data_IF_084001018772
#
_entry.id   IF_084001018772
#
_cell.length_a   1.000
_cell.length_b   1.000
_cell.length_c   1.000
_cell.angle_alpha   90.00
_cell.angle_beta   90.00
_cell.angle_gamma   90.00
#
_symmetry.space_group_name_H-M   'P 1'
#
loop_
_entity.id
_entity.type
_entity.pdbx_description
1 polymer ?
#
# COMPACT_ATOMS: atom_id res chain seq x y z
N UNK A 1 -35.60 11.70 50.50
CA UNK A 1 -35.40 11.43 48.62
C UNK A 1 -35.28 10.55 48.32
N UNK A 2 -36.48 10.25 47.57
CA UNK A 2 -37.19 9.74 46.84
C UNK A 2 -36.62 8.34 45.84
N UNK A 3 -37.08 7.33 46.36
CA UNK A 3 -36.25 6.13 45.50
C UNK A 3 -36.50 5.91 44.27
N UNK A 4 -36.95 6.91 43.42
CA UNK A 4 -37.14 7.46 41.94
C UNK A 4 -36.31 7.81 41.59
N UNK A 5 -35.56 9.39 42.69
CA UNK A 5 -34.58 10.01 41.87
C UNK A 5 -33.28 9.61 41.85
N UNK A 6 -33.08 8.42 42.96
CA UNK A 6 -31.71 7.50 43.13
C UNK A 6 -31.63 6.60 41.84
N UNK A 7 -33.04 6.06 41.62
CA UNK A 7 -32.64 4.66 40.33
C UNK A 7 -32.90 5.74 38.93
N UNK A 8 -33.34 6.69 38.90
CA UNK A 8 -33.10 7.92 37.68
C UNK A 8 -31.66 8.35 37.33
N UNK A 9 -30.72 8.67 38.63
CA UNK A 9 -29.76 9.09 38.72
C UNK A 9 -28.65 7.66 38.45
N UNK A 10 -28.24 6.75 39.30
CA UNK A 10 -28.11 5.19 38.79
C UNK A 10 -28.30 4.59 37.53
N UNK A 11 -29.38 4.71 36.71
CA UNK A 11 -29.61 4.64 35.06
C UNK A 11 -29.03 5.78 34.69
N UNK A 12 -29.43 6.85 34.31
CA UNK A 12 -28.56 8.27 34.15
C UNK A 12 -26.96 8.08 33.60
N UNK A 13 -26.32 7.71 35.10
CA UNK A 13 -24.89 7.54 35.56
C UNK A 13 -24.19 6.08 35.20
N UNK A 14 -24.90 5.05 34.45
CA UNK A 14 -24.86 3.89 33.78
C UNK A 14 -24.75 3.87 32.55
N UNK A 15 -25.61 4.47 32.40
CA UNK A 15 -26.07 5.10 30.49
C UNK A 15 -24.96 6.22 30.18
N UNK A 16 -24.31 7.02 31.16
CA UNK A 16 -23.49 8.14 30.52
C UNK A 16 -21.71 7.18 30.78
N UNK A 17 -21.57 5.92 31.56
CA UNK A 17 -20.47 5.54 31.63
C UNK A 17 -20.92 4.20 30.61
N UNK A 18 -21.49 4.03 29.86
CA UNK A 18 -21.87 3.24 28.92
C UNK A 18 -21.30 3.55 27.19
N UNK A 19 -21.68 5.21 27.46
CA UNK A 19 -21.20 5.93 26.26
C UNK A 19 -20.01 6.05 26.12
N UNK A 20 -19.06 6.43 27.12
CA UNK A 20 -17.49 6.82 27.51
C UNK A 20 -16.61 5.29 27.18
N UNK A 21 -17.44 4.05 27.22
CA UNK A 21 -16.58 3.01 27.41
C UNK A 21 -16.02 2.66 25.67
N UNK A 22 -14.33 2.39 26.05
CA UNK A 22 -13.58 2.13 24.54
C UNK A 22 -14.43 1.32 23.74
N UNK A 23 -15.08 0.61 23.68
CA UNK A 23 -15.88 0.06 22.66
C UNK A 23 -17.13 0.81 22.22
N UNK A 24 -17.60 1.47 22.72
CA UNK A 24 -18.59 2.52 22.25
C UNK A 24 -18.08 3.43 21.44
N UNK A 25 -16.48 4.05 22.00
CA UNK A 25 -16.14 4.78 21.39
C UNK A 25 -14.99 4.95 20.07
N UNK A 26 -14.68 3.39 20.02
CA UNK A 26 -14.24 2.77 19.15
C UNK A 26 -15.36 2.82 17.71
N UNK A 27 -16.44 2.25 17.96
CA UNK A 27 -17.50 1.86 16.88
C UNK A 27 -17.14 3.71 16.62
N UNK A 28 -17.95 4.59 17.04
CA UNK A 28 -17.88 5.98 16.94
C UNK A 28 -16.60 6.27 16.10
N UNK A 29 -15.25 6.08 16.28
CA UNK A 29 -14.33 6.47 16.12
C UNK A 29 -14.13 5.47 14.59
N UNK A 30 -14.46 4.40 14.32
CA UNK A 30 -14.21 3.59 12.78
C UNK A 30 -15.26 3.79 11.84
N UNK A 31 -16.86 4.92 12.22
CA UNK A 31 -18.01 5.10 11.64
C UNK A 31 -17.17 6.57 11.37
N UNK A 32 -16.81 7.17 12.41
CA UNK A 32 -16.15 8.63 11.87
C UNK A 32 -14.86 8.59 10.66
N UNK A 33 -14.13 7.67 10.47
CA UNK A 33 -13.14 7.02 9.28
C UNK A 33 -13.85 6.73 8.44
N UNK A 34 -14.87 6.27 8.36
CA UNK A 34 -15.89 5.91 6.58
C UNK A 34 -16.42 6.71 6.57
N UNK A 35 -17.42 7.66 7.11
CA UNK A 35 -18.25 8.23 6.41
C UNK A 35 -17.65 9.87 6.40
N UNK A 36 -16.83 10.25 7.78
CA UNK A 36 -16.43 11.54 7.51
C UNK A 36 -15.06 11.72 6.85
N UNK A 37 -14.14 10.34 6.86
CA UNK A 37 -12.59 10.47 5.90
C UNK A 37 -13.16 9.33 4.99
N UNK A 38 -14.08 9.12 4.46
CA UNK A 38 -13.69 8.50 3.46
C UNK A 38 -12.57 7.33 3.16
N UNK A 39 -12.10 6.84 4.40
CA UNK A 39 -10.93 5.84 4.26
C UNK A 39 -11.32 4.79 3.66
N UNK A 40 -10.85 3.70 3.02
CA UNK A 40 -11.14 2.55 2.39
C UNK A 40 -11.32 1.85 3.58
N UNK A 41 -11.76 0.86 3.04
CA UNK A 41 -12.55 -0.69 4.06
C UNK A 41 -11.00 -1.37 3.88
N UNK A 42 -10.37 -1.40 3.41
CA UNK A 42 -8.39 -2.25 3.60
C UNK A 42 -8.25 -1.16 5.38
N UNK A 43 -8.20 0.00 4.84
CA UNK A 43 -8.07 1.25 6.14
C UNK A 43 -8.70 0.80 7.41
N UNK A 44 -10.38 0.79 7.28
CA UNK A 44 -11.03 0.87 8.53
C UNK A 44 -10.35 -0.97 9.28
N UNK A 45 -10.35 -2.07 8.13
CA UNK A 45 -10.16 -3.16 9.03
C UNK A 45 -9.06 -2.81 9.79
N UNK A 46 -7.80 -2.81 9.39
CA UNK A 46 -6.23 -2.44 10.16
C UNK A 46 -6.87 -1.51 11.50
N UNK A 47 -7.10 -0.08 11.16
CA UNK A 47 -7.63 0.06 12.56
C UNK A 47 -8.32 -0.47 13.48
N UNK A 48 -9.20 -0.90 12.97
CA UNK A 48 -9.92 -2.10 13.63
C UNK A 48 -9.60 -3.48 14.55
N UNK A 49 -8.41 -3.84 13.53
CA UNK A 49 -7.25 -4.76 14.03
C UNK A 49 -6.64 -4.58 15.17
N UNK A 50 -5.61 -2.97 15.17
CA UNK A 50 -5.12 -2.28 15.89
C UNK A 50 -5.61 -1.67 17.44
N UNK A 51 -6.70 -1.29 16.94
CA UNK A 51 -7.55 -0.50 18.16
C UNK A 51 -8.28 -1.82 19.13
N UNK A 52 -8.51 -2.85 18.68
CA UNK A 52 -9.52 -3.91 19.21
C UNK A 52 -8.28 -4.71 19.81
N UNK A 53 -7.35 -4.81 19.65
CA UNK A 53 -5.82 -5.50 20.54
C UNK A 53 -5.82 -5.04 21.64
N UNK A 54 -5.67 -3.54 21.71
CA UNK A 54 -5.50 -2.37 22.46
C UNK A 54 -6.35 -2.34 23.92
N UNK A 55 -7.57 -2.19 23.19
CA UNK A 55 -9.03 -2.24 23.58
C UNK A 55 -9.35 -3.82 24.73
N UNK A 56 -8.66 -4.67 23.90
CA UNK A 56 -8.32 -6.69 24.82
C UNK A 56 -7.42 -6.23 25.53
N UNK A 57 -6.52 -5.48 25.55
CA UNK A 57 -5.13 -5.45 26.46
C UNK A 57 -5.88 -4.64 27.71
N UNK A 58 -6.32 -3.68 27.48
CA UNK A 58 -6.31 -3.00 28.42
C UNK A 58 -7.38 -3.13 29.47
N UNK A 59 -8.34 -3.85 29.15
CA UNK A 59 -9.85 -4.61 29.39
C UNK A 59 -9.99 -3.87 30.41
N UNK A 60 -11.70 -3.51 30.33
CA UNK A 60 -12.64 -2.33 31.73
C UNK A 60 -11.73 -1.04 32.54
N UNK A 61 -10.90 -0.63 31.53
CA UNK A 61 -10.38 1.03 31.98
C UNK A 61 -11.49 2.30 30.91
N UNK A 62 -12.21 2.77 31.41
CA UNK A 62 -12.36 4.47 30.98
C UNK A 62 -11.43 5.01 30.24
N UNK A 63 -11.78 5.74 28.95
CA UNK A 63 -10.82 6.50 28.17
C UNK A 63 -9.95 7.57 28.63
N UNK A 64 -10.85 8.16 29.81
CA UNK A 64 -10.37 8.99 30.41
C UNK A 64 -9.30 8.57 31.90
N UNK A 65 -9.34 7.29 32.06
CA UNK A 65 -8.37 6.72 33.45
C UNK A 65 -6.89 6.15 32.23
N UNK A 66 -7.13 6.12 31.11
CA UNK A 66 -5.37 6.01 30.40
C UNK A 66 -4.82 6.91 30.68
N UNK A 67 -3.49 6.43 30.94
CA UNK A 67 -2.57 7.39 30.93
C UNK A 67 -1.07 6.97 29.95
N UNK A 68 0.22 7.81 29.97
CA UNK A 68 0.79 7.43 29.29
C UNK A 68 1.71 5.82 29.29
N UNK A 69 1.54 5.47 30.72
CA UNK A 69 2.55 4.24 31.52
C UNK A 69 1.35 3.31 30.73
N UNK A 70 0.06 2.90 30.57
CA UNK A 70 -0.56 2.32 30.29
C UNK A 70 -0.42 1.59 28.46
N UNK A 71 0.10 2.87 28.16
CA UNK A 71 0.16 3.31 26.67
C UNK A 71 1.67 2.24 26.34
N UNK A 72 2.99 2.40 27.23
CA UNK A 72 4.39 2.49 27.28
C UNK A 72 4.09 0.42 27.67
N UNK A 73 3.23 0.33 28.75
CA UNK A 73 3.36 -1.05 28.96
C UNK A 73 2.37 -2.41 27.83
N UNK A 74 1.51 -1.06 26.90
CA UNK A 74 0.95 -1.74 26.10
C UNK A 74 1.61 -2.21 24.64
N UNK A 75 2.68 -1.22 24.72
CA UNK A 75 3.99 -1.35 23.45
C UNK A 75 4.98 -2.45 23.94
N UNK A 76 5.62 -2.68 25.12
CA UNK A 76 6.56 -3.94 25.77
C UNK A 76 5.74 -5.17 25.66
N UNK A 77 4.02 -5.57 26.02
CA UNK A 77 3.39 -6.56 25.38
C UNK A 77 3.49 -6.69 24.08
N UNK A 78 3.28 -5.60 23.16
CA UNK A 78 3.43 -5.78 21.40
C UNK A 78 4.72 -6.24 21.27
N UNK A 79 5.57 -5.96 21.72
CA UNK A 79 7.12 -6.51 21.61
C UNK A 79 7.64 -7.78 22.10
N UNK A 80 6.99 -8.08 22.93
CA UNK A 80 6.90 -9.87 23.90
C UNK A 80 6.12 -10.59 22.74
N UNK A 81 4.78 -10.40 21.72
CA UNK A 81 4.47 -10.70 20.85
C UNK A 81 5.01 -10.86 19.16
N UNK A 82 6.35 -10.51 19.24
CA UNK A 82 7.42 -10.54 18.17
C UNK A 82 6.87 -10.08 17.33
N UNK A 83 6.12 -8.41 17.52
CA UNK A 83 6.04 -8.18 16.20
C UNK A 83 6.79 -6.74 15.37
N UNK A 84 6.69 -6.48 14.84
CA UNK A 84 7.90 -5.57 14.36
C UNK A 84 8.08 -4.27 14.55
N UNK A 85 8.68 -3.40 14.59
CA UNK A 85 8.68 -2.19 15.15
C UNK A 85 8.30 -1.58 14.44
N UNK A 86 7.78 -2.10 12.92
CA UNK A 86 7.03 -1.26 12.25
C UNK A 86 5.43 -1.52 12.66
N UNK A 87 4.86 -2.35 12.48
CA UNK A 87 3.94 -3.19 13.00
C UNK A 87 3.32 -2.63 14.42
N UNK A 88 4.39 -2.14 15.31
CA UNK A 88 4.33 -1.75 16.48
C UNK A 88 3.71 0.26 16.33
N UNK A 89 4.72 0.57 15.98
CA UNK A 89 4.45 1.88 15.27
C UNK A 89 2.76 2.05 14.94
N UNK A 90 2.30 1.37 13.79
CA UNK A 90 0.58 1.23 13.00
C UNK A 90 0.04 1.22 14.50
N UNK A 91 0.41 0.40 15.17
CA UNK A 91 -0.46 0.48 16.69
C UNK A 91 -0.83 2.13 17.60
N UNK A 92 1.01 2.31 17.86
CA UNK A 92 0.75 3.80 18.15
C UNK A 92 0.33 4.90 17.27
N UNK A 93 0.20 5.20 15.92
CA UNK A 93 -0.80 5.66 14.94
C UNK A 93 -2.00 5.79 15.08
N UNK A 94 -2.76 4.06 15.16
CA UNK A 94 -3.76 4.09 15.33
C UNK A 94 -4.39 4.96 17.27
N UNK A 95 -3.36 4.82 17.69
CA UNK A 95 -4.01 5.21 19.27
C UNK A 95 -3.85 6.78 19.09
N UNK A 96 -3.12 7.54 18.53
CA UNK A 96 -2.93 8.73 18.25
C UNK A 96 -4.22 9.22 17.63
N UNK A 97 -4.34 8.54 16.51
CA UNK A 97 -5.73 9.10 15.85
C UNK A 97 -7.18 8.72 16.09
N UNK A 98 -7.37 7.81 17.35
CA UNK A 98 -7.93 7.60 18.14
C UNK A 98 -8.55 8.65 19.17
N UNK A 99 -7.57 9.15 20.19
CA UNK A 99 -7.53 9.89 20.98
C UNK A 99 -7.68 11.39 20.51
N UNK A 100 -6.93 11.47 19.49
CA UNK A 100 -7.04 12.78 18.62
C UNK A 100 -8.85 12.75 18.41
N UNK A 101 -9.14 12.09 17.98
CA UNK A 101 -10.66 11.71 17.78
C UNK A 101 -11.54 12.36 18.91
N UNK A 102 -11.24 11.81 20.14
CA UNK A 102 -12.01 11.91 21.78
C UNK A 102 -11.27 13.51 21.88
N UNK A 103 -10.79 13.60 21.60
CA UNK A 103 -10.19 15.16 22.25
C UNK A 103 -10.75 15.84 21.20
N UNK A 104 -11.01 15.66 19.88
CA UNK A 104 -11.51 16.80 19.11
C UNK A 104 -13.29 16.72 19.08
N UNK A 105 -14.03 15.54 20.22
CA UNK A 105 -15.66 15.56 20.45
C UNK A 105 -15.63 15.64 21.76
N UNK A 106 -14.67 16.85 22.63
CA UNK A 106 -14.82 16.67 23.77
C UNK A 106 -14.92 15.65 25.02
N UNK A 107 -14.25 14.79 24.71
CA UNK A 107 -14.10 13.99 25.38
C UNK A 107 -12.67 13.67 25.97
N UNK A 108 -12.20 13.55 27.49
CA UNK A 108 -11.21 13.57 28.22
C UNK A 108 -10.33 12.81 27.95
N UNK A 109 -9.17 12.48 27.28
CA UNK A 109 -8.00 11.15 27.49
C UNK A 109 -6.37 12.04 27.15
N UNK A 110 -6.02 11.05 27.13
CA UNK A 110 -4.39 11.18 27.40
C UNK A 110 -4.36 11.76 25.70
N UNK A 111 -3.32 12.99 26.08
CA UNK A 111 -3.21 13.84 24.62
C UNK A 111 -1.84 12.67 23.59
N UNK A 112 -2.17 12.42 22.16
CA UNK A 112 -2.03 11.83 21.72
C UNK A 112 -0.47 12.06 21.30
N UNK A 113 0.05 13.33 21.62
CA UNK A 113 1.72 14.08 21.44
C UNK A 113 2.24 13.18 22.69
N UNK A 114 1.79 12.29 23.58
CA UNK A 114 2.50 11.48 24.59
C UNK A 114 2.78 10.06 24.24
N UNK A 115 2.31 10.00 23.05
CA UNK A 115 2.18 8.33 22.39
C UNK A 115 3.62 8.31 21.51
N UNK A 116 4.40 8.32 21.86
CA UNK A 116 5.68 8.26 21.34
C UNK A 116 5.78 7.54 20.31
N UNK A 117 6.26 7.21 18.76
CA UNK A 117 6.81 6.37 17.60
C UNK A 117 8.00 6.23 17.84
N UNK A 118 8.30 4.83 17.82
CA UNK A 118 9.56 4.35 17.52
C UNK A 118 10.65 4.90 16.23
N UNK A 119 11.70 5.20 16.36
CA UNK A 119 12.51 5.68 15.56
C UNK A 119 12.83 4.64 14.82
N UNK A 120 12.32 4.63 13.22
CA UNK A 120 12.37 3.53 12.37
C UNK A 120 14.16 4.08 11.71
N UNK A 121 14.35 2.72 11.45
CA UNK A 121 15.57 2.94 10.19
C UNK A 121 15.79 3.67 9.28
N UNK A 122 16.69 4.48 8.32
CA UNK A 122 16.06 5.25 6.83
C UNK A 122 16.49 4.17 6.64
N UNK A 123 15.20 4.46 5.97
CA UNK A 123 14.62 2.73 4.46
C UNK A 123 15.55 2.80 3.23
N UNK A 124 16.84 2.24 3.34
CA UNK A 124 17.50 2.08 1.88
C UNK A 124 16.23 1.44 0.87
N UNK A 125 16.13 2.41 -0.05
CA UNK A 125 15.00 1.97 -1.38
C UNK A 125 15.64 1.43 -2.40
N UNK A 126 15.88 -0.02 -1.92
CA UNK A 126 16.34 -0.74 -2.95
C UNK A 126 15.51 -1.07 -4.50
N UNK A 127 16.50 -0.95 -5.54
CA UNK A 127 16.12 -0.60 -6.70
C UNK A 127 16.88 -1.13 -7.64
N UNK A 128 16.41 -1.99 -8.71
CA UNK A 128 17.53 -2.81 -9.46
C UNK A 128 18.00 -1.93 -11.09
N UNK A 129 19.23 -2.35 -11.20
CA UNK A 129 19.83 -2.03 -12.05
C UNK A 129 19.49 -1.91 -13.42
N UNK A 130 19.34 -1.06 -14.63
CA UNK A 130 19.25 -1.63 -15.60
C UNK A 130 19.39 -3.19 -16.08
N UNK A 131 19.99 -3.87 -16.29
CA UNK A 131 20.88 -4.81 -16.36
C UNK A 131 20.15 -6.04 -15.60
N UNK A 132 19.89 -5.65 -14.21
CA UNK A 132 18.71 -6.47 -13.48
C UNK A 132 17.81 -6.57 -13.85
N UNK A 133 17.50 -5.44 -14.25
CA UNK A 133 15.93 -5.17 -14.70
C UNK A 133 15.46 -6.35 -16.28
N UNK A 134 16.61 -6.01 -16.95
CA UNK A 134 16.69 -6.88 -18.01
C UNK A 134 16.48 -7.94 -18.25
N UNK A 135 17.12 -8.76 -17.45
CA UNK A 135 17.26 -10.22 -16.65
C UNK A 135 16.01 -10.69 -16.20
N UNK A 136 15.39 -10.10 -15.35
CA UNK A 136 13.76 -10.44 -14.98
C UNK A 136 12.93 -10.25 -16.02
N UNK A 137 12.86 -9.34 -16.88
CA UNK A 137 11.74 -8.92 -18.13
C UNK A 137 12.65 -10.32 -18.67
N UNK A 138 13.64 -10.84 -19.07
CA UNK A 138 13.88 -12.23 -20.12
C UNK A 138 13.19 -13.23 -19.48
N UNK A 139 13.74 -13.17 -18.32
CA UNK A 139 13.37 -14.66 -17.72
C UNK A 139 12.26 -15.55 -18.05
N UNK A 140 11.67 -15.21 -18.38
CA UNK A 140 10.07 -16.05 -18.90
C UNK A 140 10.26 -16.88 -19.94
N UNK A 141 10.91 -15.56 -21.28
CA UNK A 141 11.06 -16.27 -22.51
C UNK A 141 12.29 -17.13 -22.11
N UNK A 142 13.38 -17.54 -21.44
CA UNK A 142 14.43 -18.40 -21.03
C UNK A 142 13.70 -19.60 -20.66
N UNK A 143 13.13 -19.75 -19.53
CA UNK A 143 12.95 -20.47 -18.81
C UNK A 143 11.21 -21.23 -18.44
N UNK A 144 10.36 -20.53 -18.88
CA UNK A 144 9.12 -20.65 -18.99
C UNK A 144 8.45 -21.28 -20.14
N UNK A 145 8.03 -22.95 -20.08
CA UNK A 145 8.31 -24.02 -21.31
C UNK A 145 6.80 -23.93 -21.86
N UNK A 146 5.48 -23.54 -20.72
CA UNK A 146 4.13 -23.02 -21.38
C UNK A 146 3.71 -21.90 -22.00
N UNK A 147 3.55 -21.73 -23.35
CA UNK A 147 3.76 -20.73 -24.06
C UNK A 147 2.49 -19.63 -23.44
N UNK A 148 1.82 -19.94 -23.38
CA UNK A 148 0.76 -19.49 -22.45
C UNK A 148 0.86 -18.49 -20.91
N UNK A 149 1.28 -19.27 -20.35
CA UNK A 149 2.12 -18.83 -18.95
C UNK A 149 3.23 -17.79 -19.11
N UNK A 150 4.03 -18.11 -20.27
CA UNK A 150 5.13 -17.39 -20.88
C UNK A 150 4.54 -15.86 -21.09
N UNK A 151 3.60 -16.13 -21.88
CA UNK A 151 3.52 -14.89 -22.70
C UNK A 151 2.66 -13.81 -21.54
N UNK A 152 2.04 -14.56 -20.90
CA UNK A 152 1.23 -14.04 -19.46
C UNK A 152 2.63 -13.16 -18.48
N UNK A 153 3.23 -13.67 -18.32
CA UNK A 153 4.12 -13.52 -17.15
C UNK A 153 5.16 -12.54 -17.71
N UNK A 154 5.52 -12.70 -19.13
CA UNK A 154 5.92 -11.43 -20.34
C UNK A 154 5.15 -10.38 -20.06
N UNK A 155 4.23 -10.55 -20.27
CA UNK A 155 3.32 -9.21 -20.29
C UNK A 155 3.30 -8.63 -19.00
N UNK A 156 3.27 -9.22 -17.63
CA UNK A 156 3.07 -8.86 -16.25
C UNK A 156 4.17 -7.82 -16.19
N UNK A 157 5.24 -8.52 -16.24
CA UNK A 157 6.39 -7.69 -15.63
C UNK A 157 6.97 -6.65 -16.65
N UNK A 158 6.79 -6.68 -18.32
CA UNK A 158 6.86 -5.36 -19.00
C UNK A 158 6.09 -4.79 -18.90
N UNK A 159 4.77 -4.89 -17.94
CA UNK A 159 3.84 -3.55 -17.96
C UNK A 159 4.18 -3.34 -16.42
N UNK A 160 4.65 -3.90 -15.39
CA UNK A 160 4.70 -3.42 -14.11
C UNK A 160 5.75 -2.81 -14.42
N UNK A 161 7.02 -2.77 -15.11
CA UNK A 161 8.18 -2.45 -15.56
C UNK A 161 7.76 -0.75 -16.18
N UNK A 162 7.18 -1.20 -17.24
CA UNK A 162 7.26 -0.21 -18.33
C UNK A 162 6.45 1.26 -18.32
N UNK A 163 5.51 0.65 -17.01
CA UNK A 163 4.14 2.00 -16.27
C UNK A 163 4.23 2.03 -15.24
N UNK A 164 5.39 1.38 -14.25
CA UNK A 164 5.20 1.69 -13.05
C UNK A 164 3.66 1.44 -12.05
N UNK A 165 3.05 0.53 -12.75
CA UNK A 165 1.38 0.60 -12.35
C UNK A 165 1.74 -0.56 -10.70
N UNK A 166 0.57 -0.08 -9.82
CA UNK A 166 0.64 -0.33 -8.57
C UNK A 166 0.01 -1.82 -8.77
N UNK A 167 0.71 -3.20 -8.03
CA UNK A 167 0.19 -4.85 -8.40
C UNK A 167 -1.33 -4.43 -8.41
N UNK A 168 -2.53 -3.94 -7.40
CA UNK A 168 -3.39 -3.65 -7.69
C UNK A 168 -4.73 -2.73 -8.83
N UNK A 169 -3.28 -1.99 -9.12
CA UNK A 169 -4.24 -1.14 -9.98
C UNK A 169 -3.70 -2.43 -11.80
N UNK A 170 -2.85 -2.83 -11.84
CA UNK A 170 -2.77 -4.05 -12.98
C UNK A 170 -3.26 -5.03 -12.17
N UNK A 171 -4.00 -5.91 -11.55
CA UNK A 171 -4.62 -7.41 -11.32
C UNK A 171 -6.39 -7.03 -11.71
N UNK A 172 -6.70 -5.39 -11.50
CA UNK A 172 -7.93 -4.50 -11.76
C UNK A 172 -8.46 -4.69 -13.11
N UNK A 173 -7.31 -4.21 -13.82
CA UNK A 173 -7.16 -4.01 -15.19
C UNK A 173 -8.78 -4.71 -16.06
N UNK A 174 -9.00 -4.23 -16.57
CA UNK A 174 -10.38 -5.15 -17.91
C UNK A 174 -9.62 -4.54 -19.51
N UNK A 175 -10.05 -5.90 -19.92
CA UNK A 175 -9.91 -5.57 -21.60
C UNK A 175 -9.95 -4.57 -22.21
N UNK A 176 -11.36 -4.14 -21.68
CA UNK A 176 -12.30 -2.55 -21.98
C UNK A 176 -11.52 -1.41 -22.40
N UNK A 177 -10.65 -1.44 -21.12
CA UNK A 177 -9.68 -0.40 -20.78
C UNK A 177 -8.72 0.02 -21.45
N UNK A 178 -8.50 -0.99 -22.19
CA UNK A 178 -7.35 -1.15 -23.23
C UNK A 178 -7.72 -0.53 -24.42
N UNK A 179 -6.88 0.58 -25.06
CA UNK A 179 -6.62 1.19 -26.37
C UNK A 179 -5.81 0.72 -27.08
N UNK A 180 -6.31 0.04 -28.20
CA UNK A 180 -4.73 -0.83 -28.71
C UNK A 180 -3.92 -0.14 -30.16
N UNK A 181 -4.62 1.53 -30.19
CA UNK A 181 -4.26 2.19 -30.68
C UNK A 181 -3.20 3.15 -30.06
N UNK A 182 -3.29 3.32 -29.21
CA UNK A 182 -2.92 4.93 -28.48
C UNK A 182 -1.71 4.24 -27.77
N UNK A 183 -1.21 2.83 -27.19
CA UNK A 183 -0.38 2.74 -26.24
C UNK A 183 -0.33 3.18 -24.75
N UNK A 184 -2.17 3.24 -24.54
CA UNK A 184 -2.49 3.67 -23.52
C UNK A 184 -3.67 2.78 -23.01
N UNK A 185 -3.71 3.15 -21.67
CA UNK A 185 -5.02 2.65 -21.22
C UNK A 185 -5.64 3.18 -19.69
N UNK A 186 -6.57 3.58 -19.51
CA UNK A 186 -7.33 4.41 -18.97
C UNK A 186 -7.08 3.54 -17.29
N UNK A 187 -6.69 4.21 -16.26
CA UNK A 187 -6.68 3.40 -14.67
C UNK A 187 -7.74 4.59 -13.83
N UNK A 188 -8.69 3.49 -13.15
CA UNK A 188 -9.00 4.15 -11.95
C UNK A 188 -8.48 4.82 -10.98
N UNK A 189 -8.18 6.23 -10.33
CA UNK A 189 -7.53 6.17 -9.29
C UNK A 189 -8.01 6.28 -8.01
N UNK A 190 -7.46 6.98 -7.16
CA UNK A 190 -8.40 7.26 -5.70
C UNK A 190 -9.14 8.38 -5.59
N UNK A 191 -10.70 8.31 -5.59
CA UNK A 191 -11.55 9.17 -5.45
C UNK A 191 -12.09 9.21 -7.01
N UNK A 192 -12.40 8.49 -7.83
CA UNK A 192 -12.60 8.44 -9.08
C UNK A 192 -12.02 9.18 -10.10
N UNK A 193 -10.95 9.30 -10.31
CA UNK A 193 -9.80 9.96 -11.08
C UNK A 193 -9.66 9.24 -11.89
N UNK A 194 -9.82 8.97 -13.53
CA UNK A 194 -9.12 8.69 -14.65
C UNK A 194 -7.57 8.76 -14.37
N UNK A 195 -6.66 8.19 -14.56
CA UNK A 195 -5.25 8.70 -15.37
C UNK A 195 -4.70 7.89 -16.47
N UNK A 196 -4.12 8.45 -17.59
CA UNK A 196 -3.97 7.59 -18.23
C UNK A 196 -2.27 7.06 -18.17
N UNK A 197 -2.31 5.70 -18.76
CA UNK A 197 -1.04 5.17 -18.40
C UNK A 197 -0.57 4.68 -19.79
N UNK A 198 0.68 5.32 -19.54
CA UNK A 198 1.98 4.77 -21.13
C UNK A 198 2.64 3.95 -20.98
N UNK A 199 2.62 2.74 -22.23
CA UNK A 199 2.91 1.80 -22.23
C UNK A 199 4.21 1.77 -23.20
N UNK A 200 5.34 1.58 -22.84
CA UNK A 200 6.73 1.31 -23.59
C UNK A 200 6.01 0.22 -24.45
N UNK A 201 7.37 0.40 -25.98
CA UNK A 201 6.48 -0.73 -27.10
C UNK A 201 6.81 -2.03 -26.38
N UNK A 202 7.66 -2.41 -25.81
CA UNK A 202 8.09 -3.68 -25.05
C UNK A 202 6.61 -4.38 -24.86
N UNK A 203 6.33 -3.41 -23.71
CA UNK A 203 4.98 -3.89 -22.94
C UNK A 203 3.72 -3.85 -23.76
N UNK A 204 3.71 -3.41 -24.67
CA UNK A 204 2.63 -3.41 -25.92
C UNK A 204 2.68 -4.66 -26.44
N UNK A 205 3.95 -4.96 -27.01
CA UNK A 205 3.79 -6.21 -28.00
C UNK A 205 3.91 -7.46 -26.94
N UNK A 206 4.60 -7.54 -25.34
CA UNK A 206 4.12 -8.82 -24.96
C UNK A 206 2.60 -8.61 -24.31
N UNK A 207 1.43 -7.76 -24.42
CA UNK A 207 0.69 -7.58 -24.05
C UNK A 207 -0.01 -7.99 -25.08
N UNK A 208 -0.11 -7.36 -26.72
CA UNK A 208 -1.03 -8.42 -27.64
C UNK A 208 -0.54 -9.78 -27.83
N UNK A 209 0.99 -9.85 -27.51
CA UNK A 209 0.89 -11.57 -27.74
C UNK A 209 0.34 -12.32 -26.76
N UNK A 210 0.18 -11.70 -25.33
CA UNK A 210 -0.54 -12.71 -24.41
C UNK A 210 -1.95 -12.69 -24.93
N UNK A 211 -2.41 -11.69 -25.61
CA UNK A 211 -4.18 -11.60 -25.46
C UNK A 211 -4.58 -12.35 -26.91
N UNK A 212 -3.54 -12.42 -28.17
CA UNK A 212 -3.87 -13.42 -29.20
C UNK A 212 -3.25 -14.76 -28.67
N UNK A 213 -2.56 -14.85 -27.81
CA UNK A 213 -2.57 -16.14 -27.51
C UNK A 213 -3.78 -17.13 -26.15
N UNK A 214 -4.66 -16.29 -25.55
CA UNK A 214 -6.35 -16.28 -25.45
C UNK A 214 -7.22 -17.06 -25.87
N UNK A 215 -7.83 -17.88 -25.19
CA UNK A 215 -8.87 -18.67 -25.98
C UNK A 215 -9.83 -18.72 -24.74
N UNK A 216 -10.13 -17.15 -23.88
CA UNK A 216 -11.41 -16.93 -22.62
C UNK A 216 -11.77 -15.75 -22.96
N UNK A 217 -13.12 -15.42 -22.27
CA UNK A 217 -13.89 -14.68 -21.98
C UNK A 217 -13.83 -13.97 -20.75
N UNK A 218 -12.88 -13.98 -20.71
CA UNK A 218 -12.60 -13.19 -18.95
C UNK A 218 -12.65 -11.77 -18.95
N UNK A 219 -13.48 -11.10 -18.33
CA UNK A 219 -13.21 -9.11 -18.52
C UNK A 219 -11.85 -8.73 -18.30
N UNK A 220 -11.06 -9.70 -17.48
CA UNK A 220 -10.02 -9.23 -16.95
C UNK A 220 -8.57 -9.38 -17.74
N UNK A 221 -7.47 -8.33 -17.67
CA UNK A 221 -6.66 -8.59 -18.74
C UNK A 221 -5.82 -9.49 -18.37
N UNK A 222 -5.43 -9.60 -16.88
CA UNK A 222 -4.50 -10.68 -16.56
C UNK A 222 -5.53 -11.90 -15.32
N UNK A 223 -5.48 -12.75 -16.23
CA UNK A 223 -6.12 -13.94 -15.51
C UNK A 223 -4.87 -15.50 -14.66
N UNK A 224 -5.60 -16.02 -13.63
CA UNK A 224 -4.87 -17.12 -12.99
C UNK A 224 -5.10 -18.18 -14.11
N UNK A 225 -4.32 -18.79 -14.64
CA UNK A 225 -3.57 -20.10 -15.41
C UNK A 225 -3.60 -21.28 -14.32
N UNK A 226 -3.98 -21.12 -13.16
CA UNK A 226 -3.87 -22.66 -12.19
C UNK A 226 -5.13 -22.93 -12.37
N UNK A 227 -5.19 -24.33 -12.44
CA UNK A 227 -6.13 -25.39 -12.48
C UNK A 227 -7.41 -25.06 -11.65
N UNK A 228 -7.04 -24.37 -10.05
CA UNK A 228 -8.14 -24.29 -9.02
C UNK A 228 -9.36 -22.75 -9.54
N UNK A 229 -8.20 -22.24 -10.10
CA UNK A 229 -8.72 -20.28 -10.48
C UNK A 229 -8.79 -20.32 -12.26
N UNK A 230 -8.51 -21.47 -13.06
CA UNK A 230 -8.35 -20.82 -14.26
C UNK A 230 -9.65 -19.86 -14.67
N UNK A 231 -8.94 -18.75 -15.41
CA UNK A 231 -10.24 -17.72 -16.31
C UNK A 231 -10.44 -16.43 -14.94
N UNK A 232 -10.23 -16.75 -13.76
CA UNK A 232 -10.47 -16.27 -12.64
C UNK A 232 -9.39 -14.93 -12.69
N UNK A 233 -9.73 -13.34 -12.05
CA UNK A 233 -8.70 -12.69 -11.61
C UNK A 233 -7.41 -12.88 -11.47
N UNK A 234 -6.40 -12.25 -11.64
CA UNK A 234 -5.47 -12.50 -11.15
C UNK A 234 -5.44 -11.96 -9.70
N UNK A 235 -4.60 -12.86 -8.55
CA UNK A 235 -4.47 -12.62 -7.42
C UNK A 235 -3.46 -11.62 -6.90
N UNK A 236 -3.20 -10.64 -5.98
CA UNK A 236 -1.97 -10.04 -5.62
C UNK A 236 -0.75 -10.37 -5.69
N UNK A 237 -1.19 -11.60 -4.59
CA UNK A 237 -0.19 -12.77 -4.10
C UNK A 237 0.41 -14.22 -5.41
N UNK A 238 -0.33 -13.95 -6.06
CA UNK A 238 0.43 -14.57 -8.12
C UNK A 238 1.12 -13.36 -8.56
N UNK A 239 0.99 -12.00 -8.64
CA UNK A 239 1.96 -11.41 -9.41
C UNK A 239 2.92 -11.25 -8.09
N UNK A 240 2.81 -11.76 -7.10
CA UNK A 240 4.25 -11.26 -6.27
C UNK A 240 4.93 -12.52 -6.03
N UNK A 241 3.99 -13.92 -6.38
CA UNK A 241 4.47 -15.01 -6.67
C UNK A 241 5.62 -15.22 -8.73
N UNK A 242 4.99 -14.69 -9.18
CA UNK A 242 5.45 -14.47 -10.64
C UNK A 242 6.84 -13.68 -10.40
N UNK A 243 6.86 -12.64 -10.18
CA UNK A 243 8.30 -11.41 -9.69
C UNK A 243 8.95 -12.74 -9.10
N UNK A 244 8.25 -13.14 -7.62
CA UNK A 244 10.23 -13.58 -7.35
C UNK A 244 10.77 -15.43 -8.12
N UNK A 245 9.49 -15.40 -8.82
CA UNK A 245 9.87 -16.71 -9.66
C UNK A 245 11.41 -16.50 -10.41
N UNK A 246 10.70 -15.27 -11.61
CA UNK A 246 11.86 -14.89 -11.97
C UNK A 246 12.76 -14.22 -11.63
N UNK A 247 13.00 -12.91 -10.59
CA UNK A 247 13.53 -13.00 -9.71
C UNK A 247 14.98 -13.77 -9.46
N UNK A 248 14.58 -15.11 -9.08
CA UNK A 248 15.26 -16.30 -8.30
C UNK A 248 15.79 -16.98 -9.58
N UNK A 249 14.94 -16.79 -10.97
CA UNK A 249 15.49 -17.31 -12.05
C UNK A 249 16.97 -16.80 -12.62
N UNK A 250 16.82 -15.52 -12.42
CA UNK A 250 17.74 -14.34 -13.14
C UNK A 250 18.83 -14.11 -12.42
N UNK A 251 18.81 -14.56 -11.07
CA UNK A 251 19.99 -14.82 -9.99
C UNK A 251 20.37 -13.64 -9.25
N UNK A 252 18.85 -12.83 -9.30
CA UNK A 252 19.29 -11.65 -8.65
C UNK A 252 19.00 -12.33 -6.73
N UNK A 253 19.81 -11.67 -6.15
CA UNK A 253 19.99 -11.79 -4.37
C UNK A 253 19.24 -10.78 -4.19
N UNK A 254 19.36 -9.88 -4.50
CA UNK A 254 18.10 -8.38 -3.68
C UNK A 254 16.53 -9.10 -3.57
N UNK A 255 15.92 -8.34 -2.84
CA UNK A 255 14.80 -8.81 -2.50
C UNK A 255 13.75 -7.76 -3.09
N UNK A 256 13.14 -8.36 -4.60
CA UNK A 256 12.58 -7.89 -5.37
C UNK A 256 10.86 -8.25 -5.39
N UNK A 257 9.91 -7.19 -5.63
CA UNK A 257 8.94 -7.25 -5.50
C UNK A 257 8.34 -6.25 -6.79
N UNK A 258 6.97 -6.21 -7.09
CA UNK A 258 6.31 -5.33 -7.81
C UNK A 258 6.66 -3.66 -7.53
N UNK A 259 6.63 -3.86 -6.15
CA UNK A 259 6.86 -2.30 -5.85
C UNK A 259 8.32 -1.92 -6.16
N UNK A 260 9.33 -3.13 -6.39
CA UNK A 260 10.68 -2.39 -6.62
C UNK A 260 10.92 -2.46 -7.93
N UNK A 261 10.39 -3.19 -8.53
CA UNK A 261 9.89 -2.89 -10.14
C UNK A 261 9.53 -1.43 -10.40
N UNK A 262 8.21 -0.97 -10.07
CA UNK A 262 8.13 0.51 -10.00
C UNK A 262 9.21 1.52 -9.35
N UNK A 263 9.73 1.12 -8.29
CA UNK A 263 10.92 2.11 -7.38
C UNK A 263 12.17 1.73 -8.83
N UNK A 264 12.45 1.08 -9.59
CA UNK A 264 13.19 0.77 -10.61
C UNK A 264 13.00 1.55 -11.71
N UNK A 265 11.78 1.47 -12.17
CA UNK A 265 11.27 2.54 -13.36
C UNK A 265 10.74 3.70 -12.78
N UNK A 266 11.03 4.26 -11.36
CA UNK A 266 10.90 5.42 -11.35
C UNK A 266 12.31 6.15 -11.55
N UNK A 267 13.28 5.54 -10.56
CA UNK A 267 14.79 5.93 -10.68
C UNK A 267 15.30 5.78 -11.83
N UNK A 268 14.85 4.77 -12.97
CA UNK A 268 15.12 5.06 -14.51
C UNK A 268 14.75 6.12 -15.06
N UNK A 269 13.60 6.55 -15.14
CA UNK A 269 13.11 8.04 -15.41
C UNK A 269 14.29 8.88 -14.85
N UNK A 270 14.31 9.32 -13.70
CA UNK A 270 15.19 10.33 -12.59
C UNK A 270 16.54 10.35 -13.62
N UNK A 271 17.37 9.30 -13.42
CA UNK A 271 18.44 9.12 -14.08
C UNK A 271 18.38 9.19 -15.57
N UNK A 272 18.08 9.37 -16.47
CA UNK A 272 17.59 10.10 -17.66
C UNK A 272 17.01 11.10 -17.32
N UNK A 273 16.77 12.04 -16.67
CA UNK A 273 16.44 13.72 -16.77
C UNK A 273 15.53 13.83 -16.82
N UNK A 274 14.20 13.04 -16.18
CA UNK A 274 12.91 13.18 -16.37
C UNK A 274 12.55 13.92 -15.07
N UNK A 275 11.57 15.20 -15.13
CA UNK A 275 11.21 16.28 -14.41
C UNK A 275 10.39 15.33 -13.38
N UNK A 276 10.80 15.38 -12.02
CA UNK A 276 10.23 15.12 -10.68
C UNK A 276 8.70 14.78 -10.64
N UNK A 277 8.25 16.18 -11.56
CA UNK A 277 6.68 16.47 -10.92
C UNK A 277 6.06 15.33 -12.13
N UNK A 278 6.70 15.41 -13.32
CA UNK A 278 6.44 14.48 -14.13
C UNK A 278 6.69 13.09 -13.87
N UNK A 279 7.45 12.61 -13.19
CA UNK A 279 7.86 11.42 -12.60
C UNK A 279 6.34 11.19 -11.31
N UNK A 280 6.20 11.99 -10.54
CA UNK A 280 5.02 12.04 -9.42
C UNK A 280 3.54 11.89 -10.23
N UNK A 281 3.70 12.06 -11.05
CA UNK A 281 2.17 12.40 -11.77
C UNK A 281 1.93 11.03 -12.69
N UNK A 282 3.10 10.14 -13.51
CA UNK A 282 3.80 9.21 -13.78
C UNK A 282 3.18 8.14 -12.81
N UNK A 283 3.53 7.85 -11.87
CA UNK A 283 2.75 7.17 -10.56
C UNK A 283 2.18 7.31 -9.92
N UNK A 284 1.40 8.70 -10.19
CA UNK A 284 0.24 9.23 -9.60
C UNK A 284 0.37 8.78 -8.09
N UNK A 285 1.42 9.82 -7.40
CA UNK A 285 1.70 10.16 -6.23
C UNK A 285 0.69 11.49 -5.64
N UNK A 286 0.51 11.04 -4.71
CA UNK A 286 -0.49 12.27 -4.06
C UNK A 286 0.25 13.35 -3.37
N UNK A 287 1.82 12.69 -2.76
CA UNK A 287 2.87 13.61 -2.05
C UNK A 287 3.71 13.65 -2.81
N UNK A 288 4.97 14.69 -3.35
CA UNK A 288 5.98 14.85 -3.43
C UNK A 288 6.80 14.22 -3.03
N UNK A 289 7.13 14.20 -1.35
CA UNK A 289 7.45 13.13 -0.76
C UNK A 289 7.78 11.71 -0.95
N UNK A 290 6.42 11.33 -1.60
CA UNK A 290 6.58 9.91 -2.04
C UNK A 290 7.48 9.79 -2.85
N UNK A 291 7.64 10.66 -3.89
CA UNK A 291 8.93 10.55 -5.15
C UNK A 291 10.01 11.14 -4.54
N UNK A 292 10.38 11.73 -3.86
CA UNK A 292 11.67 12.14 -3.03
C UNK A 292 12.40 11.09 -2.40
N UNK A 293 12.18 9.82 -2.13
CA UNK A 293 12.78 9.04 -1.82
C UNK A 293 13.45 8.20 -2.87
N UNK A 294 12.98 8.76 -4.28
CA UNK A 294 13.73 8.42 -5.51
C UNK A 294 15.04 9.56 -5.99
N UNK A 295 14.91 10.08 -5.59
CA UNK A 295 16.12 11.19 -5.16
C UNK A 295 17.60 10.48 -4.44
N UNK A 296 17.21 9.45 -4.47
CA UNK A 296 19.56 9.44 -4.32
C UNK A 296 20.27 9.20 -5.25
N UNK A 297 20.14 11.20 -4.97
CA UNK A 297 21.46 11.73 -5.58
C UNK A 297 23.00 10.89 -5.79
N UNK A 298 23.12 10.02 -6.65
CA UNK A 298 24.29 9.57 -6.44
C UNK A 298 25.47 10.64 -7.08
N UNK A 299 26.82 11.14 -6.74
CA UNK A 299 27.79 11.71 -7.33
C UNK A 299 27.82 11.80 -8.93
N UNK A 300 27.84 11.04 -9.24
CA UNK A 300 27.70 11.14 -10.80
C UNK A 300 26.18 11.59 -11.66
N UNK A 301 24.90 12.00 -10.48
CA UNK A 301 23.89 12.98 -10.94
C UNK A 301 23.70 13.88 -10.52
N UNK A 302 24.80 14.09 -9.42
CA UNK A 302 25.00 15.62 -9.02
C UNK A 302 25.84 16.39 -10.33
N UNK A 303 26.93 15.49 -10.51
CA UNK A 303 27.72 15.66 -11.47
C UNK A 303 27.61 15.97 -12.86
N UNK A 304 26.62 15.25 -13.24
CA UNK A 304 25.61 15.42 -14.67
C UNK A 304 24.68 16.92 -14.84
N UNK A 305 23.76 17.26 -13.13
CA UNK A 305 23.59 18.12 -13.50
C UNK A 305 24.44 19.66 -12.96
N UNK A 306 25.81 19.63 -12.68
CA UNK A 306 26.57 20.53 -12.14
C UNK A 306 26.97 20.84 -14.38
N UNK A 307 27.14 19.76 -14.59
CA UNK A 307 28.13 19.94 -15.91
C UNK A 307 26.74 20.63 -17.10
N UNK A 308 25.78 20.40 -16.68
CA UNK A 308 24.69 21.71 -17.53
C UNK A 308 24.92 23.02 -17.56
N UNK A 309 25.83 23.72 -16.36
CA UNK A 309 26.11 24.92 -16.02
C UNK A 309 27.27 25.29 -17.41
N UNK A 310 28.37 24.40 -17.68
CA UNK A 310 29.33 24.35 -18.60
C UNK A 310 28.82 24.09 -20.16
N UNK A 311 27.60 23.67 -20.50
CA UNK A 311 27.11 23.72 -21.73
C UNK A 311 26.09 24.69 -22.14
#
# INVERSE_FOLDING_TARGET
MDNWTIKAQISSKNKLESLYSLDSLLDKFLNYLEFEKNNSPKTLENYSLWLNRFVSYIWNIDVREIKAMHILDYRMYLNQLWLSKKTVNYHAVALRSFFKFCLKNDIDCISPDKIELAKMPTREVNFLTQEEVQKILDAPYEYEKNDLIRKRDLAILNILYGTGLRVTELIGLKRSQLNSDTKQFSVMWKWSKIRAIFMTEKAKEALVDYLRARSDDSEYLFISLSQNSRGQKLSRNSVEEIVKKYKNLAWIKKKVTPHTLRHSFATALLQKWADLRAVQALLGHSSITTTQIYTHVDDKYLKGVHDLLDG
#
